data_IF_977905431472
#
_entry.id   IF_977905431472
#
_cell.length_a   1.000
_cell.length_b   1.000
_cell.length_c   1.000
_cell.angle_alpha   90.00
_cell.angle_beta   90.00
_cell.angle_gamma   90.00
#
_symmetry.space_group_name_H-M   'P 1'
#
loop_
_entity.id
_entity.type
_entity.pdbx_description
1 polymer ?
#
# COMPACT_ATOMS: atom_id res chain seq x y z
N UNK A 1 -17.92 20.30 6.37
CA UNK A 1 -17.34 19.50 5.24
C UNK A 1 -18.24 18.23 4.59
N UNK A 2 -19.27 17.47 5.56
CA UNK A 2 -19.96 16.29 5.64
C UNK A 2 -21.72 16.66 4.90
N UNK A 3 -22.12 18.13 5.13
CA UNK A 3 -23.21 18.79 4.85
C UNK A 3 -23.15 19.21 3.80
N UNK A 4 -22.03 18.87 3.11
CA UNK A 4 -21.56 20.44 1.79
C UNK A 4 -22.41 19.73 -0.08
N UNK A 5 -22.03 18.60 0.48
CA UNK A 5 -22.74 17.52 -1.02
C UNK A 5 -21.23 17.44 -1.39
N UNK A 6 -20.48 17.98 -1.72
CA UNK A 6 -19.38 18.35 -2.08
C UNK A 6 -17.89 16.89 -1.90
N UNK A 7 -17.10 16.67 -2.83
CA UNK A 7 -16.06 15.68 -2.16
C UNK A 7 -14.89 16.27 -3.06
N UNK A 8 -13.47 16.01 -2.61
CA UNK A 8 -12.68 16.18 -2.98
C UNK A 8 -12.02 14.52 -3.24
N UNK A 9 -12.38 13.82 -4.28
CA UNK A 9 -12.23 12.29 -4.33
C UNK A 9 -11.15 12.43 -5.28
N UNK A 10 -10.11 11.56 -4.96
CA UNK A 10 -8.84 11.22 -5.60
C UNK A 10 -8.53 10.16 -5.34
N UNK A 11 -7.84 9.18 -6.49
CA UNK A 11 -7.22 8.08 -5.62
C UNK A 11 -6.17 7.82 -4.78
N UNK A 12 -6.09 6.97 -4.46
CA UNK A 12 -4.27 7.41 -3.05
C UNK A 12 -2.85 7.57 -4.43
N UNK A 13 -3.11 7.25 -5.38
CA UNK A 13 -1.89 7.03 -6.24
C UNK A 13 -2.32 6.98 -7.98
N UNK A 14 -1.43 7.15 -8.45
CA UNK A 14 -1.82 7.46 -10.12
C UNK A 14 -1.55 5.77 -10.82
N UNK A 15 -1.70 5.36 -11.97
CA UNK A 15 -1.56 4.26 -12.34
C UNK A 15 -0.04 3.79 -12.92
N UNK A 16 0.27 4.90 -13.46
CA UNK A 16 1.68 4.87 -13.94
C UNK A 16 2.51 4.73 -12.66
N UNK A 17 2.57 4.77 -11.27
CA UNK A 17 3.25 3.92 -10.14
C UNK A 17 3.81 2.76 -10.40
N UNK A 18 4.99 2.95 -10.43
CA UNK A 18 5.59 1.50 -9.79
C UNK A 18 4.96 0.84 -8.73
N UNK A 19 4.92 -0.37 -9.05
CA UNK A 19 3.56 -1.73 -8.12
C UNK A 19 4.26 -1.43 -7.09
N UNK A 20 5.67 -1.70 -6.72
CA UNK A 20 6.37 -1.70 -5.54
C UNK A 20 5.96 -0.23 -4.85
N UNK A 21 6.33 0.53 -5.39
CA UNK A 21 5.66 2.13 -4.70
C UNK A 21 4.48 2.30 -4.81
N UNK A 22 3.71 1.62 -5.43
CA UNK A 22 1.67 1.52 -4.84
C UNK A 22 1.75 1.02 -3.67
N UNK A 23 2.78 -0.06 -3.70
CA UNK A 23 2.40 -1.08 -2.06
C UNK A 23 3.18 -0.40 -0.99
N UNK A 24 4.10 0.59 -1.18
CA UNK A 24 4.58 1.40 0.06
C UNK A 24 3.97 3.02 0.13
N UNK A 25 3.15 3.29 -0.76
CA UNK A 25 2.11 4.72 -0.36
C UNK A 25 1.02 3.61 0.16
N UNK A 26 0.04 2.72 0.34
CA UNK A 26 -0.89 2.51 1.12
C UNK A 26 -0.35 2.05 2.57
N UNK A 27 1.01 1.23 2.17
CA UNK A 27 1.69 1.51 4.07
C UNK A 27 2.14 2.92 4.51
N UNK A 28 2.47 3.75 3.89
CA UNK A 28 3.05 5.04 4.26
C UNK A 28 1.49 6.02 4.75
N UNK A 29 0.66 5.99 3.78
CA UNK A 29 -0.39 6.82 3.60
C UNK A 29 -1.94 6.29 3.95
N UNK A 30 -1.82 4.68 4.49
CA UNK A 30 -3.48 4.48 5.25
C UNK A 30 -3.15 3.56 6.07
N UNK A 31 -1.94 2.41 6.35
CA UNK A 31 -1.16 1.80 7.46
C UNK A 31 -1.01 2.65 8.63
N UNK A 32 -0.08 3.69 7.67
CA UNK A 32 0.41 4.76 9.09
C UNK A 32 1.92 3.77 9.76
N UNK A 33 2.29 2.89 8.32
CA UNK A 33 3.94 2.20 8.81
C UNK A 33 5.03 2.91 8.16
N UNK A 34 6.22 2.81 8.26
CA UNK A 34 7.36 3.41 7.98
C UNK A 34 7.55 3.06 6.89
N UNK A 35 7.02 2.13 6.14
CA UNK A 35 7.78 1.21 4.78
C UNK A 35 7.25 0.24 4.42
N UNK A 36 7.35 -0.29 3.30
CA UNK A 36 7.04 -1.66 3.04
C UNK A 36 8.58 -1.94 2.70
N UNK A 37 8.87 -3.45 3.43
CA UNK A 37 10.06 -4.00 2.98
C UNK A 37 9.59 -5.42 1.93
N UNK A 38 11.13 -5.98 1.30
CA UNK A 38 10.26 -7.11 0.43
C UNK A 38 11.95 -7.23 -0.07
N UNK A 39 11.82 -8.70 -0.02
CA UNK A 39 13.28 -9.47 -0.16
C UNK A 39 13.82 -9.15 -1.84
N UNK A 40 14.68 -9.59 -2.29
CA UNK A 40 15.12 -9.21 -3.63
C UNK A 40 14.17 -10.14 -4.59
N UNK A 41 13.70 -11.41 -4.80
CA UNK A 41 12.67 -12.12 -5.36
C UNK A 41 11.28 -11.55 -5.11
N UNK A 42 11.00 -11.05 -4.82
CA UNK A 42 9.51 -10.17 -4.89
C UNK A 42 9.71 -9.23 -5.82
N UNK A 43 11.16 -7.95 -5.20
CA UNK A 43 11.14 -6.88 -6.39
C UNK A 43 11.30 -7.62 -7.35
N UNK A 44 12.53 -8.35 -7.75
CA UNK A 44 12.57 -9.02 -9.07
C UNK A 44 11.24 -9.38 -9.55
N UNK A 45 10.11 -10.26 -9.26
CA UNK A 45 9.05 -10.76 -9.63
C UNK A 45 8.41 -9.30 -9.79
N UNK A 46 8.06 -8.21 -9.01
CA UNK A 46 7.12 -7.11 -9.21
C UNK A 46 7.47 -6.68 -10.85
N UNK A 47 9.20 -6.28 -10.99
CA UNK A 47 9.67 -6.06 -11.98
C UNK A 47 9.74 -6.53 -13.24
N UNK A 48 9.13 -7.89 -13.21
CA UNK A 48 9.30 -8.81 -14.54
C UNK A 48 8.07 -8.68 -14.78
N UNK A 49 6.67 -8.48 -13.62
CA UNK A 49 5.32 -8.20 -14.06
C UNK A 49 4.59 -6.74 -14.69
N UNK A 50 6.08 -5.61 -14.10
CA UNK A 50 5.54 -4.67 -14.59
C UNK A 50 6.45 -4.70 -16.41
N UNK A 51 7.60 -5.23 -16.59
CA UNK A 51 7.97 -5.44 -18.09
C UNK A 51 7.22 -6.28 -18.77
N UNK A 52 6.21 -6.99 -18.48
CA UNK A 52 5.00 -7.72 -18.90
C UNK A 52 3.90 -7.20 -19.43
N UNK A 53 3.74 -5.66 -18.55
CA UNK A 53 2.91 -4.76 -18.70
C UNK A 53 1.95 -5.07 -17.86
N UNK A 54 2.25 -5.52 -16.78
CA UNK A 54 1.15 -5.08 -16.00
C UNK A 54 0.80 -4.32 -14.91
N UNK A 55 2.79 -3.18 -14.98
CA UNK A 55 2.55 -2.28 -13.52
C UNK A 55 1.45 -2.02 -13.79
N UNK A 56 0.51 -1.42 -14.49
CA UNK A 56 -0.69 -0.36 -14.53
C UNK A 56 -1.41 -0.45 -13.49
N UNK A 57 -1.44 -2.06 -13.27
CA UNK A 57 -2.89 -2.60 -12.57
C UNK A 57 -2.78 -1.99 -10.58
N UNK A 58 -3.82 -1.70 -10.64
CA UNK A 58 -4.12 -1.47 -9.23
C UNK A 58 -3.49 -2.74 -8.47
N UNK A 59 -2.65 -2.51 -6.89
CA UNK A 59 -2.45 -3.62 -5.75
C UNK A 59 -3.23 -3.71 -4.88
N UNK A 60 -3.52 -5.07 -4.67
CA UNK A 60 -4.80 -5.77 -3.50
C UNK A 60 -3.53 -5.85 -2.45
N UNK A 61 -3.40 -5.62 -1.29
CA UNK A 61 -3.41 -5.78 -0.08
C UNK A 61 -3.83 -6.73 1.07
N UNK A 62 -3.45 -8.25 0.90
CA UNK A 62 -3.88 -9.68 1.94
C UNK A 62 -2.86 -9.43 3.23
N UNK A 63 -3.55 -8.64 4.08
CA UNK A 63 -2.95 -9.11 5.56
C UNK A 63 -4.23 -8.84 6.58
N UNK A 64 -3.74 -9.23 7.52
CA UNK A 64 -4.86 -9.01 8.90
C UNK A 64 -5.62 -7.96 8.58
N UNK A 65 -6.49 -8.30 9.03
CA UNK A 65 -7.93 -7.44 9.37
C UNK A 65 -8.12 -6.65 10.70
N UNK A 66 -7.30 -7.06 12.04
CA UNK A 66 -7.33 -7.06 13.24
C UNK A 66 -6.02 -5.89 13.18
N UNK A 67 -5.33 -5.24 12.44
CA UNK A 67 -3.96 -3.96 12.89
C UNK A 67 -4.10 -3.59 11.37
N UNK A 68 -3.50 -2.05 11.43
CA UNK A 68 -3.31 -1.57 10.27
C UNK A 68 -1.62 -1.97 9.61
N UNK A 69 -1.12 -2.62 11.46
CA UNK A 69 0.05 -3.52 11.01
C UNK A 69 0.18 -4.66 10.54
N UNK A 70 0.97 -5.85 10.47
CA UNK A 70 1.02 -7.34 10.24
C UNK A 70 0.82 -7.90 11.30
N UNK A 71 0.96 -7.71 12.22
CA UNK A 71 0.37 -8.37 13.83
C UNK A 71 -0.79 -8.31 14.01
N UNK A 72 -1.47 -9.05 14.59
CA UNK A 72 -3.29 -8.92 14.87
C UNK A 72 -3.47 -8.32 16.01
N UNK A 73 -2.21 -7.98 16.98
CA UNK A 73 -2.42 -7.83 18.25
C UNK A 73 -2.26 -6.10 18.41
N UNK A 74 -1.34 -5.67 17.72
CA UNK A 74 -0.60 -3.79 17.38
C UNK A 74 -2.67 -3.44 17.25
N UNK A 75 -3.25 -3.46 18.19
CA UNK A 75 -4.48 -2.19 17.94
C UNK A 75 -4.48 -0.81 18.23
N UNK A 76 -5.40 -0.32 18.02
CA UNK A 76 -5.38 1.19 17.34
C UNK A 76 -4.74 1.58 16.75
N UNK A 77 -3.75 2.56 16.51
CA UNK A 77 -3.80 3.48 15.49
C UNK A 77 -1.96 2.77 15.48
N UNK A 78 -1.40 1.66 15.08
CA UNK A 78 -0.02 2.07 15.28
C UNK A 78 1.00 2.78 14.46
N UNK A 79 2.18 3.16 14.84
CA UNK A 79 3.05 4.05 14.26
C UNK A 79 4.42 3.29 13.81
N UNK A 80 5.67 3.68 13.07
CA UNK A 80 6.73 3.20 13.19
C UNK A 80 6.86 1.55 12.55
N UNK A 81 6.06 0.94 12.63
CA UNK A 81 6.25 -0.71 11.69
C UNK A 81 6.39 -0.97 10.36
N UNK A 82 7.28 -1.67 9.97
CA UNK A 82 7.21 -2.20 8.60
C UNK A 82 6.57 -3.19 8.42
N UNK A 83 5.98 -2.54 6.94
CA UNK A 83 4.96 -4.19 6.55
C UNK A 83 6.22 -5.15 5.46
N UNK A 84 6.44 -6.10 5.55
CA UNK A 84 7.35 -7.66 5.14
C UNK A 84 6.43 -7.89 3.87
#
# INVERSE_FOLDING_TARGET
LAESGASQFAPLYADEMGLFDKINTIVQRIYRGSEAIADKSVRDQLHAWEAQGYGHLPVCMAKTQYSFSTDPNLRGAPVGHTVP
#
